data_IF_161003739052
#
_entry.id   IF_161003739052
#
_cell.length_a   1.000
_cell.length_b   1.000
_cell.length_c   1.000
_cell.angle_alpha   90.00
_cell.angle_beta   90.00
_cell.angle_gamma   90.00
#
_symmetry.space_group_name_H-M   'P 1'
#
loop_
_entity.id
_entity.type
_entity.pdbx_description
1 polymer ?
#
# COMPACT_ATOMS: atom_id res chain seq x y z
N UNK A 1 4.65 -17.29 6.65
CA UNK A 1 4.79 -17.06 7.32
C UNK A 1 4.34 -17.75 8.65
N UNK A 2 4.20 -18.35 9.68
CA UNK A 2 3.09 -18.63 10.77
C UNK A 2 3.56 -16.90 11.94
N UNK A 3 2.58 -16.83 12.29
CA UNK A 3 2.85 -15.45 13.08
C UNK A 3 2.93 -16.04 14.35
N UNK A 4 2.91 -15.47 15.32
CA UNK A 4 3.51 -15.16 16.71
C UNK A 4 2.12 -16.00 17.24
N UNK A 5 1.09 -15.62 16.91
CA UNK A 5 -0.42 -16.08 17.09
C UNK A 5 -1.02 -17.50 16.83
N UNK A 6 -0.30 -17.96 15.49
CA UNK A 6 -0.56 -19.15 14.56
C UNK A 6 -1.25 -18.86 13.43
N UNK A 7 -2.56 -19.68 13.53
CA UNK A 7 -3.33 -19.43 12.60
C UNK A 7 -4.63 -19.23 13.07
N UNK A 8 -5.72 -18.18 12.72
CA UNK A 8 -5.65 -17.51 11.26
C UNK A 8 -4.50 -16.72 11.50
N UNK A 9 -4.06 -16.07 9.97
CA UNK A 9 -2.92 -14.91 10.29
C UNK A 9 -3.67 -13.62 10.32
N UNK A 10 -3.41 -12.68 10.46
CA UNK A 10 -3.74 -11.42 10.65
C UNK A 10 -4.23 -11.12 9.42
N UNK A 11 -4.19 -11.00 7.85
CA UNK A 11 -4.34 -11.23 6.73
C UNK A 11 -5.47 -12.22 6.18
N UNK A 12 -5.91 -13.00 6.60
CA UNK A 12 -6.65 -14.12 6.62
C UNK A 12 -8.22 -13.61 7.31
N UNK A 13 -7.75 -13.24 8.74
CA UNK A 13 -8.35 -12.33 9.43
C UNK A 13 -9.44 -11.30 8.80
N UNK A 14 -8.40 -10.26 8.21
CA UNK A 14 -9.16 -9.52 7.38
C UNK A 14 -9.74 -9.57 5.97
N UNK A 15 -9.14 -10.88 5.41
CA UNK A 15 -9.67 -11.34 3.91
C UNK A 15 -10.96 -11.85 4.59
N UNK A 16 -11.24 -12.65 5.51
CA UNK A 16 -12.79 -13.31 6.33
C UNK A 16 -13.19 -12.17 6.18
N UNK A 17 -12.94 -10.83 6.86
CA UNK A 17 -14.18 -9.75 7.58
C UNK A 17 -14.93 -9.07 5.79
N UNK A 18 -13.51 -8.86 4.87
CA UNK A 18 -14.12 -8.37 3.50
C UNK A 18 -15.07 -8.83 3.10
N UNK A 19 -14.59 -10.26 3.01
CA UNK A 19 -15.63 -11.37 2.34
C UNK A 19 -16.89 -11.18 3.04
N UNK A 20 -17.48 -11.23 4.69
CA UNK A 20 -18.19 -11.31 4.66
C UNK A 20 -19.26 -9.77 4.61
N UNK A 21 -18.27 -8.55 4.90
CA UNK A 21 -18.84 -7.39 4.32
C UNK A 21 -19.46 -6.98 3.11
N UNK A 22 -18.54 -7.87 1.98
CA UNK A 22 -18.64 -7.88 0.52
C UNK A 22 -20.04 -9.07 0.20
N UNK A 23 -20.21 -9.64 1.35
CA UNK A 23 -21.25 -10.50 0.84
C UNK A 23 -22.43 -10.15 1.78
N UNK A 24 -22.30 -10.64 2.84
CA UNK A 24 -23.78 -10.76 3.64
C UNK A 24 -24.42 -9.57 4.26
N UNK A 25 -23.35 -8.42 4.47
CA UNK A 25 -23.35 -6.63 4.66
C UNK A 25 -24.51 -6.15 3.42
N UNK A 26 -24.02 -6.49 2.63
CA UNK A 26 -23.60 -5.70 1.20
C UNK A 26 -25.46 -6.10 0.92
N UNK A 27 -25.72 -7.49 0.88
CA UNK A 27 -26.68 -8.02 0.48
C UNK A 27 -27.66 -7.69 1.45
N UNK A 28 -27.60 -7.99 2.88
CA UNK A 28 -28.55 -6.88 3.78
C UNK A 28 -28.53 -5.69 3.74
N UNK A 29 -28.31 -4.88 2.88
CA UNK A 29 -28.21 -3.25 2.94
C UNK A 29 -28.65 -2.87 2.22
N UNK A 30 -29.05 -1.71 1.86
CA UNK A 30 -29.65 -0.51 1.02
C UNK A 30 -29.01 0.88 1.02
N UNK A 31 -28.98 2.10 0.16
CA UNK A 31 -28.80 3.19 -0.10
C UNK A 31 -27.14 3.52 0.87
N UNK A 32 -26.74 4.21 1.56
CA UNK A 32 -25.64 4.78 2.26
C UNK A 32 -25.25 3.77 2.84
N UNK A 33 -25.71 2.71 3.32
CA UNK A 33 -24.79 1.77 4.65
C UNK A 33 -24.58 0.79 2.94
N UNK A 34 -24.98 0.57 2.46
CA UNK A 34 -24.73 -0.13 0.73
C UNK A 34 -23.29 0.40 1.01
N UNK A 35 -23.31 1.65 0.24
CA UNK A 35 -22.31 2.13 0.12
C UNK A 35 -20.72 2.12 0.68
N UNK A 36 -21.05 2.58 1.89
CA UNK A 36 -20.25 2.33 2.98
C UNK A 36 -19.47 1.25 3.14
N UNK A 37 -20.28 0.01 3.27
CA UNK A 37 -20.14 -1.50 3.73
C UNK A 37 -19.22 -1.96 2.16
N UNK A 38 -19.45 -1.42 0.83
CA UNK A 38 -18.46 -1.64 -0.28
C UNK A 38 -17.26 -0.58 0.15
N UNK A 39 -17.45 1.05 0.54
CA UNK A 39 -15.59 1.41 1.01
C UNK A 39 -15.34 0.52 2.24
N UNK A 40 -15.43 -0.29 3.29
CA UNK A 40 -15.14 -0.83 4.07
C UNK A 40 -14.66 -2.25 3.26
N UNK A 41 -15.03 -2.57 2.86
CA UNK A 41 -14.73 -3.93 2.35
C UNK A 41 -13.42 -3.73 1.19
N UNK A 42 -13.41 -2.63 0.49
CA UNK A 42 -11.87 -2.39 -0.48
C UNK A 42 -11.24 -1.48 0.63
N UNK A 43 -11.14 -0.98 1.73
CA UNK A 43 -10.30 -0.38 2.26
C UNK A 43 -9.76 -2.37 3.15
N UNK A 44 -10.48 -3.00 3.60
CA UNK A 44 -9.99 -3.93 4.17
C UNK A 44 -8.95 -5.08 3.12
N UNK A 45 -9.43 -4.89 1.82
CA UNK A 45 -8.46 -5.44 0.75
C UNK A 45 -7.48 -4.83 0.55
N UNK A 46 -7.27 -3.57 1.04
CA UNK A 46 -6.12 -2.68 0.88
C UNK A 46 -5.03 -3.10 2.31
N UNK A 47 -5.80 -2.99 3.45
CA UNK A 47 -4.99 -3.55 4.78
C UNK A 47 -4.59 -5.37 4.62
N UNK A 48 -5.38 -6.09 3.65
CA UNK A 48 -4.89 -7.38 3.45
C UNK A 48 -3.72 -7.50 2.49
N UNK A 49 -3.77 -6.34 1.74
CA UNK A 49 -2.39 -6.49 0.85
C UNK A 49 -1.27 -6.23 1.23
N UNK A 50 -1.67 -4.82 2.05
CA UNK A 50 -0.45 -4.70 3.20
C UNK A 50 0.56 -5.92 4.06
N UNK A 51 -0.39 -6.24 4.13
CA UNK A 51 -0.17 -7.68 5.40
C UNK A 51 0.05 -8.80 4.39
N UNK A 52 0.21 -8.61 3.28
CA UNK A 52 0.81 -9.66 2.67
C UNK A 52 2.15 -9.42 1.67
N UNK A 53 2.47 -8.17 1.72
CA UNK A 53 3.51 -7.44 1.19
C UNK A 53 5.20 -8.19 2.14
N UNK A 54 5.75 -9.34 1.61
CA UNK A 54 7.03 -9.49 2.54
C UNK A 54 7.82 -8.73 2.49
N UNK A 55 8.38 -8.34 1.66
CA UNK A 55 9.07 -7.09 2.03
C UNK A 55 8.78 -5.73 1.21
N UNK A 56 9.75 -4.78 1.66
CA UNK A 56 9.90 -3.34 0.54
C UNK A 56 10.94 -3.37 0.20
N UNK A 57 12.02 -3.97 0.06
CA UNK A 57 13.19 -4.37 -0.29
C UNK A 57 13.65 -3.28 -1.70
N UNK A 58 12.71 -3.22 -2.31
CA UNK A 58 13.16 -2.25 -3.58
C UNK A 58 12.84 -0.86 -3.19
N UNK A 59 11.93 -0.76 -2.52
CA UNK A 59 12.16 1.05 -1.96
C UNK A 59 12.85 1.13 -1.25
N UNK A 60 13.54 0.54 -0.14
CA UNK A 60 14.23 0.45 0.33
C UNK A 60 15.73 0.65 -0.19
N UNK A 61 16.42 -0.03 -1.24
CA UNK A 61 17.50 -0.06 -2.40
C UNK A 61 17.05 1.35 -3.28
N UNK A 62 16.12 1.76 -3.74
CA UNK A 62 15.71 2.95 -4.45
C UNK A 62 16.25 4.43 -3.41
N UNK A 63 15.96 4.43 -2.07
CA UNK A 63 16.23 5.41 -1.55
C UNK A 63 18.17 5.39 -1.15
N UNK A 64 18.35 4.66 -0.96
CA UNK A 64 20.11 4.30 -0.68
C UNK A 64 20.51 4.46 -2.04
N UNK A 65 19.81 4.11 -3.06
CA UNK A 65 20.69 4.67 -4.47
C UNK A 65 20.85 6.25 -4.51
N UNK A 66 20.09 7.05 -4.11
CA UNK A 66 19.43 7.75 -4.01
C UNK A 66 20.46 9.08 -2.80
N UNK A 67 21.14 8.10 -2.13
CA UNK A 67 21.74 8.38 -0.91
C UNK A 67 20.96 8.44 0.75
N UNK A 68 19.78 8.30 0.57
CA UNK A 68 18.81 8.70 1.75
C UNK A 68 18.64 7.23 2.94
N UNK A 69 18.59 7.00 3.58
CA UNK A 69 17.64 5.82 4.64
C UNK A 69 16.22 6.00 4.52
N UNK A 70 15.47 6.93 4.40
CA UNK A 70 14.70 7.29 4.61
C UNK A 70 13.86 8.26 3.45
N UNK A 71 12.42 8.55 3.51
CA UNK A 71 11.79 9.28 2.77
C UNK A 71 11.55 10.85 3.48
N UNK A 72 12.00 10.77 4.51
CA UNK A 72 11.80 11.95 5.49
C UNK A 72 13.28 12.88 4.89
N UNK A 73 14.31 11.95 5.05
CA UNK A 73 15.43 12.64 4.34
C UNK A 73 15.91 12.79 2.83
N UNK A 74 15.10 12.27 2.20
CA UNK A 74 14.90 12.65 0.56
C UNK A 74 14.12 13.67 0.66
N UNK A 75 12.86 13.91 1.01
CA UNK A 75 11.68 15.15 1.21
C UNK A 75 12.45 16.13 1.76
N UNK A 76 13.55 16.66 2.60
CA UNK A 76 13.86 17.31 3.53
C UNK A 76 14.96 17.91 2.02
N UNK A 77 16.00 17.18 1.91
CA UNK A 77 16.89 17.24 0.46
C UNK A 77 16.18 18.32 -0.90
N UNK A 78 15.46 17.47 -1.21
CA UNK A 78 14.30 17.84 -2.31
C UNK A 78 13.88 19.50 -1.90
N UNK A 79 13.27 20.08 -0.39
CA UNK A 79 13.27 20.94 -0.08
C UNK A 79 13.95 21.90 -0.35
N UNK A 80 15.87 21.49 -0.21
CA UNK A 80 16.41 22.24 0.26
C UNK A 80 16.78 22.54 -1.34
N UNK A 81 17.02 22.15 -1.98
CA UNK A 81 17.33 21.82 -3.58
C UNK A 81 18.12 21.15 -3.89
N UNK A 82 18.60 20.33 -2.95
CA UNK A 82 20.38 19.48 -2.87
C UNK A 82 19.97 18.77 -3.65
N UNK A 83 19.38 18.41 -4.71
CA UNK A 83 18.90 17.38 -5.63
C UNK A 83 18.86 18.02 -7.16
N UNK A 84 18.56 19.14 -7.57
CA UNK A 84 17.81 20.13 -8.24
C UNK A 84 19.25 19.75 -9.79
N UNK A 85 20.53 18.80 -9.80
CA UNK A 85 21.10 18.91 -10.57
C UNK A 85 21.12 17.22 -10.89
N UNK A 86 20.18 16.69 -10.41
CA UNK A 86 20.02 14.98 -10.45
C UNK A 86 18.39 14.78 -10.61
N UNK A 87 17.55 15.70 -11.53
CA UNK A 87 16.16 15.06 -11.18
C UNK A 87 15.64 13.98 -11.67
N UNK A 88 16.53 13.29 -12.87
CA UNK A 88 16.22 12.14 -13.30
C UNK A 88 16.63 10.98 -12.17
N UNK A 89 17.46 10.70 -11.14
CA UNK A 89 17.30 10.00 -10.32
C UNK A 89 16.42 10.16 -8.92
N UNK A 90 15.73 10.93 -9.36
CA UNK A 90 14.66 11.60 -8.21
C UNK A 90 13.70 11.03 -8.50
N UNK A 91 13.47 11.08 -9.74
CA UNK A 91 11.96 10.41 -10.79
C UNK A 91 11.91 9.43 -10.93
N UNK A 92 13.27 8.40 -10.80
CA UNK A 92 13.49 6.90 -10.90
C UNK A 92 13.00 6.88 -9.57
N UNK A 93 13.74 6.94 -8.74
CA UNK A 93 13.22 6.37 -6.98
C UNK A 93 11.89 6.78 -6.64
N UNK A 94 11.07 8.09 -6.70
CA UNK A 94 9.40 8.22 -6.58
C UNK A 94 8.69 7.36 -7.41
N UNK A 95 9.03 6.67 -8.68
CA UNK A 95 8.25 5.96 -9.56
C UNK A 95 8.63 4.46 -8.32
N UNK A 96 9.77 3.67 -8.36
CA UNK A 96 9.63 2.48 -7.05
C UNK A 96 8.77 2.95 -6.06
N UNK A 97 8.57 3.93 -5.40
CA UNK A 97 7.81 4.43 -3.79
C UNK A 97 6.59 4.28 -4.42
N UNK A 98 6.39 4.73 -5.47
CA UNK A 98 4.62 5.03 -5.58
C UNK A 98 4.37 4.06 -6.45
N UNK A 99 4.79 3.54 -7.15
CA UNK A 99 4.52 2.00 -8.07
C UNK A 99 3.98 0.84 -6.73
N UNK A 100 4.72 0.69 -5.77
CA UNK A 100 5.05 -0.51 -5.00
C UNK A 100 3.59 0.20 -3.97
N UNK A 101 3.13 1.46 -3.52
CA UNK A 101 1.98 1.69 -2.60
C UNK A 101 0.63 1.37 -3.73
N UNK A 102 1.05 1.58 -5.39
CA UNK A 102 -0.28 1.80 -6.35
C UNK A 102 -0.58 0.06 -6.14
N UNK A 103 0.53 -0.79 -6.05
CA UNK A 103 0.24 -2.02 -6.13
C UNK A 103 -0.79 -2.83 -5.28
N UNK A 104 -0.73 -2.15 -4.28
CA UNK A 104 -1.29 -2.41 -2.29
C UNK A 104 -2.49 -1.39 -2.26
N UNK A 105 -3.17 -0.11 -3.07
CA UNK A 105 -4.02 0.29 -3.02
C UNK A 105 -4.81 0.46 -4.01
N UNK A 106 -4.10 0.31 -4.93
CA UNK A 106 -5.15 0.37 -6.90
C UNK A 106 -4.19 -1.18 -7.76
N UNK A 107 -4.03 -1.80 -7.58
CA UNK A 107 -3.85 -3.16 -8.13
C UNK A 107 -4.24 -2.81 -9.97
N UNK A 108 -3.59 -2.97 -10.45
CA UNK A 108 -3.66 -2.71 -12.18
C UNK A 108 -3.51 -1.21 -12.63
N UNK A 109 -3.58 0.09 -11.40
CA UNK A 109 -3.44 1.16 -12.14
C UNK A 109 -2.70 1.50 -13.31
N UNK A 110 -1.53 1.03 -13.19
CA UNK A 110 -0.28 0.91 -14.65
C UNK A 110 -0.80 0.70 -15.76
N UNK A 111 -1.74 0.10 -16.06
CA UNK A 111 -2.21 -0.65 -17.35
C UNK A 111 -3.80 0.22 -17.70
N UNK A 112 -4.30 1.17 -16.61
CA UNK A 112 -5.31 2.24 -16.86
C UNK A 112 -5.04 3.09 -17.87
#
# INVERSE_FOLDING_TARGET
MTSLYGRPTAAELVEAVAEFVETNVRESTSGQVNFHARVAANALRIVERELLVDSADDVATALTQLGFADEAQLAAAVRRGDLDDRPGGVMSCLRVLVSHRLEVAHPGYQHE
#
